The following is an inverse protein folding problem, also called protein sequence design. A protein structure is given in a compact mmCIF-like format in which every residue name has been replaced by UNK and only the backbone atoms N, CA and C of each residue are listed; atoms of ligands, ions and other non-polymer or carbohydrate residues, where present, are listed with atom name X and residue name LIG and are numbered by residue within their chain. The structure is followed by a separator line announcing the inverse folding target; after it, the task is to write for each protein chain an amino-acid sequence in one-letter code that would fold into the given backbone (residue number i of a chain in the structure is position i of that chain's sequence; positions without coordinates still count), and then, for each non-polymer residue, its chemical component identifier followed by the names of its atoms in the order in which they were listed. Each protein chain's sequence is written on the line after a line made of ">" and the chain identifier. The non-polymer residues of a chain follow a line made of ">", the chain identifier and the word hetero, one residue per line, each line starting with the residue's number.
data_IF_912786128151
#
_entry.id   IF_912786128151
#
_cell.length_a   1.000
_cell.length_b   1.000
_cell.length_c   1.000
_cell.angle_alpha   90.00
_cell.angle_beta   90.00
_cell.angle_gamma   90.00
#
_symmetry.space_group_name_H-M   'P 1'
#
loop_
_entity.id
_entity.type
_entity.pdbx_description
1 polymer ?
#
# COMPACT_ATOMS: atom_id res chain seq x y z
N UNK A 1 -10.80 28.08 -8.23
CA UNK A 1 -10.36 27.30 -9.19
C UNK A 1 -11.54 26.74 -9.32
N UNK A 2 -12.05 26.66 -10.91
CA UNK A 2 -13.55 26.13 -11.21
C UNK A 2 -13.98 24.97 -11.08
N UNK A 3 -15.43 24.44 -11.46
CA UNK A 3 -15.76 23.28 -11.11
C UNK A 3 -15.39 22.67 -12.15
N UNK A 4 -15.25 22.80 -13.29
CA UNK A 4 -14.92 21.92 -14.32
C UNK A 4 -13.12 21.57 -14.66
N UNK A 5 -12.43 22.54 -13.61
CA UNK A 5 -11.29 22.53 -13.50
C UNK A 5 -10.98 21.32 -12.35
N UNK A 6 -11.71 21.38 -11.38
CA UNK A 6 -11.68 20.45 -10.38
C UNK A 6 -11.68 19.47 -10.77
N UNK A 7 -12.85 18.69 -11.86
CA UNK A 7 -13.15 17.93 -12.27
C UNK A 7 -12.77 16.96 -13.15
N UNK A 8 -11.50 18.00 -14.24
CA UNK A 8 -10.42 17.39 -15.10
C UNK A 8 -9.12 17.02 -14.77
N UNK A 9 -9.17 17.63 -13.35
CA UNK A 9 -8.09 16.91 -12.50
C UNK A 9 -8.45 16.22 -11.30
N UNK A 10 -9.80 15.56 -10.92
CA UNK A 10 -10.29 14.47 -10.43
C UNK A 10 -9.87 13.23 -11.93
N UNK A 11 -10.51 13.43 -12.81
CA UNK A 11 -10.56 12.52 -13.25
C UNK A 11 -8.66 12.02 -14.31
N UNK A 12 -8.11 13.13 -14.87
CA UNK A 12 -6.87 12.97 -14.69
C UNK A 12 -6.08 11.80 -13.63
N UNK A 13 -6.42 12.20 -12.53
CA UNK A 13 -6.14 11.35 -10.83
C UNK A 13 -6.42 10.24 -10.88
N UNK A 14 -7.51 9.68 -11.42
CA UNK A 14 -8.41 8.51 -11.35
C UNK A 14 -7.68 7.80 -12.62
N UNK A 15 -7.39 8.25 -14.09
CA UNK A 15 -6.88 7.45 -15.52
C UNK A 15 -5.50 7.70 -14.75
N UNK A 16 -4.39 8.31 -14.08
CA UNK A 16 -3.00 7.87 -13.65
C UNK A 16 -2.88 6.94 -12.74
N UNK A 17 -4.04 6.73 -11.65
CA UNK A 17 -3.72 5.25 -10.76
C UNK A 17 -4.75 4.15 -11.47
N UNK A 18 -5.55 4.20 -12.06
CA UNK A 18 -6.14 3.03 -13.06
C UNK A 18 -5.21 2.36 -13.95
N UNK A 19 -4.34 3.59 -14.32
CA UNK A 19 -3.34 2.99 -15.76
C UNK A 19 -1.96 2.20 -14.64
N UNK A 20 -1.90 3.03 -13.29
CA UNK A 20 -1.01 2.20 -12.44
C UNK A 20 -1.02 1.07 -11.99
N UNK A 21 -2.27 0.90 -11.53
CA UNK A 21 -2.93 -0.58 -11.32
C UNK A 21 -3.08 -1.25 -12.48
N UNK A 22 -3.53 -1.10 -13.64
CA UNK A 22 -3.32 -2.24 -14.97
C UNK A 22 -1.64 -2.43 -14.99
N UNK A 23 -0.72 -1.56 -15.39
CA UNK A 23 0.87 -1.93 -15.68
C UNK A 23 1.53 -2.57 -14.39
N UNK A 24 0.88 -2.53 -13.38
CA UNK A 24 1.05 -3.08 -11.91
C UNK A 24 1.21 -5.18 -12.17
N UNK A 25 -0.37 -5.13 -12.44
CA UNK A 25 -1.19 -6.15 -12.57
C UNK A 25 -0.17 -6.96 -13.63
N UNK A 26 -0.32 -6.11 -14.81
CA UNK A 26 0.80 -6.83 -15.94
C UNK A 26 2.38 -7.27 -15.36
N UNK A 27 3.04 -6.35 -14.62
CA UNK A 27 4.30 -6.73 -14.70
C UNK A 27 4.33 -7.52 -13.23
N UNK A 28 3.43 -8.52 -12.90
CA UNK A 28 2.97 -9.15 -11.63
C UNK A 28 2.73 -10.46 -12.55
N UNK A 29 1.89 -10.27 -13.62
CA UNK A 29 1.59 -11.52 -14.37
C UNK A 29 3.00 -11.85 -15.14
N UNK A 30 3.76 -11.09 -15.35
CA UNK A 30 5.20 -11.08 -15.95
C UNK A 30 5.90 -11.87 -15.22
N UNK A 31 6.10 -10.93 -13.93
CA UNK A 31 6.95 -12.31 -12.61
C UNK A 31 6.34 -13.87 -13.15
N UNK A 32 5.24 -13.94 -13.12
CA UNK A 32 4.98 -14.96 -12.97
C UNK A 32 5.09 -16.19 -13.90
N UNK A 33 5.06 -15.62 -15.31
CA UNK A 33 5.18 -16.33 -16.62
C UNK A 33 6.80 -17.18 -16.74
N UNK A 34 6.58 -18.06 -17.71
CA UNK A 34 7.67 -19.41 -17.60
C UNK A 34 7.51 -20.68 -16.46
N UNK A 35 8.14 -21.19 -16.50
CA UNK A 35 8.26 -22.06 -15.63
C UNK A 35 9.06 -21.86 -13.92
N UNK A 36 7.55 -21.48 -13.55
CA UNK A 36 7.87 -21.01 -12.09
C UNK A 36 7.76 -21.78 -10.93
N UNK A 37 8.24 -22.03 -10.06
CA UNK A 37 8.74 -22.74 -8.86
C UNK A 37 7.83 -22.17 -8.07
N UNK A 38 6.05 -22.75 -7.66
CA UNK A 38 5.61 -22.14 -7.32
C UNK A 38 5.47 -22.58 -5.74
N UNK A 39 6.13 -23.61 -5.11
CA UNK A 39 6.89 -24.32 -4.29
C UNK A 39 7.85 -23.42 -3.43
N UNK A 40 8.50 -22.58 -4.19
CA UNK A 40 9.26 -22.11 -3.47
C UNK A 40 8.82 -20.68 -2.39
N UNK A 41 9.92 -21.01 -1.51
CA UNK A 41 9.07 -20.32 -0.20
C UNK A 41 9.38 -18.16 -0.80
N UNK A 42 8.32 -18.06 -0.25
CA UNK A 42 8.36 -16.22 -0.14
C UNK A 42 9.37 -15.43 0.69
N UNK A 43 10.43 -14.46 0.62
CA UNK A 43 11.62 -14.44 1.61
C UNK A 43 10.67 -13.37 2.99
N UNK A 44 10.53 -14.28 4.00
CA UNK A 44 10.01 -13.17 5.31
C UNK A 44 8.74 -13.45 5.74
N UNK A 45 8.11 -13.94 4.81
CA UNK A 45 7.07 -14.85 4.48
C UNK A 45 6.68 -16.23 4.86
N UNK A 46 5.79 -16.67 5.62
CA UNK A 46 5.16 -18.26 5.67
C UNK A 46 4.76 -18.80 4.67
N UNK A 47 4.40 -17.88 3.67
CA UNK A 47 3.89 -18.81 2.50
C UNK A 47 4.71 -18.88 1.48
N UNK A 48 4.20 -19.83 0.23
CA UNK A 48 4.76 -20.08 -1.02
C UNK A 48 4.57 -19.24 -2.13
N UNK A 49 5.56 -19.53 -2.97
CA UNK A 49 5.09 -17.80 -4.72
C UNK A 49 3.76 -18.61 -4.77
N UNK A 50 3.09 -19.66 -4.96
CA UNK A 50 1.75 -20.24 -5.10
C UNK A 50 0.56 -19.72 -4.37
N UNK A 51 1.21 -19.61 -2.85
CA UNK A 51 -0.06 -18.77 -1.73
C UNK A 51 -0.07 -17.41 -1.88
N UNK A 52 1.25 -16.81 -1.75
CA UNK A 52 1.37 -15.54 -2.02
C UNK A 52 0.66 -14.86 -3.56
N UNK A 53 0.86 -15.59 -4.48
CA UNK A 53 -0.16 -14.94 -5.85
C UNK A 53 -1.43 -15.12 -5.51
N UNK A 54 -2.14 -16.81 -5.26
CA UNK A 54 -3.03 -16.86 -5.02
C UNK A 54 -4.42 -15.76 -3.61
N UNK A 55 -3.16 -15.40 -2.68
CA UNK A 55 -3.77 -14.56 -2.01
C UNK A 55 -4.01 -13.54 -3.08
N UNK A 56 -3.30 -12.90 -3.18
CA UNK A 56 -2.99 -11.70 -4.48
C UNK A 56 -3.93 -11.43 -5.64
N UNK A 57 -4.43 -12.62 -6.13
CA UNK A 57 -5.55 -12.65 -6.86
C UNK A 57 -6.91 -12.59 -5.95
N UNK A 58 -6.96 -13.28 -5.22
CA UNK A 58 -8.49 -13.11 -4.06
C UNK A 58 -8.46 -11.56 -3.75
N UNK A 59 -7.36 -10.98 -3.17
CA UNK A 59 -7.65 -9.75 -2.43
C UNK A 59 -7.74 -8.95 -3.77
N UNK A 60 -7.19 -8.88 -4.96
CA UNK A 60 -7.99 -8.08 -6.51
C UNK A 60 -9.49 -8.31 -6.41
N UNK A 61 -9.61 -9.42 -6.71
CA UNK A 61 -11.57 -9.87 -6.59
C UNK A 61 -12.23 -9.22 -5.25
N UNK A 62 -11.66 -9.52 -3.94
CA UNK A 62 -12.30 -8.96 -3.13
C UNK A 62 -12.46 -7.33 -3.21
N UNK A 63 -11.66 -6.45 -3.85
CA UNK A 63 -11.49 -5.02 -4.11
C UNK A 63 -11.80 -4.89 -5.14
N UNK A 64 -12.33 -5.77 -6.00
CA UNK A 64 -13.34 -5.40 -7.62
C UNK A 64 -14.85 -5.57 -7.02
N UNK A 65 -15.27 -6.26 -6.34
CA UNK A 65 -16.55 -6.77 -5.83
C UNK A 65 -16.63 -5.71 -5.12
N UNK A 66 -16.15 -5.05 -3.83
CA UNK A 66 -15.96 -4.03 -3.17
C UNK A 66 -16.26 -2.20 -4.01
N UNK A 67 -15.53 -1.95 -5.15
CA UNK A 67 -15.78 -1.43 -6.16
C UNK A 67 -17.03 -1.03 -7.21
N UNK A 68 -17.55 -2.32 -7.21
CA UNK A 68 -18.65 -2.73 -7.84
C UNK A 68 -19.86 -2.41 -6.90
N UNK A 69 -19.40 -2.19 -5.81
CA UNK A 69 -20.53 -1.69 -4.73
C UNK A 69 -21.60 -3.25 -4.20
N UNK A 70 -20.65 -4.39 -4.49
CA UNK A 70 -21.22 -5.99 -3.11
C UNK A 70 -20.44 -5.83 -1.99
N UNK A 71 -21.65 -6.05 -1.25
CA UNK A 71 -21.18 -6.12 0.47
C UNK A 71 -20.04 -7.81 0.22
N UNK A 72 -18.87 -7.59 0.56
CA UNK A 72 -18.07 -8.47 0.84
C UNK A 72 -17.23 -9.05 2.31
N UNK A 73 -18.09 -9.48 3.77
CA UNK A 73 -17.31 -9.56 4.26
C UNK A 73 -16.07 -9.84 4.79
N UNK A 74 -15.08 -9.18 5.07
CA UNK A 74 -13.25 -9.50 5.04
C UNK A 74 -12.78 -9.44 6.61
N UNK A 75 -12.60 -10.20 7.40
CA UNK A 75 -12.21 -9.71 8.84
C UNK A 75 -13.00 -9.24 8.99
N UNK A 76 -12.45 -7.85 10.60
CA UNK A 76 -13.68 -7.56 11.32
C UNK A 76 -13.33 -6.13 11.00
N UNK A 77 -12.70 -5.30 9.93
CA UNK A 77 -12.60 -3.87 9.66
C UNK A 77 -11.31 -3.70 10.70
N UNK A 78 -10.22 -4.86 11.25
CA UNK A 78 -9.30 -3.95 12.01
C UNK A 78 -8.15 -4.55 11.04
N UNK A 79 -6.64 -3.87 11.02
CA UNK A 79 -6.10 -5.07 10.62
C UNK A 79 -5.21 -6.01 11.33
N UNK A 80 -5.86 -6.00 12.44
CA UNK A 80 -4.99 -7.37 13.28
C UNK A 80 -5.58 -8.69 12.90
N UNK A 81 -6.84 -8.12 12.15
CA UNK A 81 -7.81 -9.26 11.57
C UNK A 81 -7.86 -9.80 10.21
N UNK A 82 -6.97 -9.13 9.52
CA UNK A 82 -6.39 -9.44 8.01
C UNK A 82 -5.99 -11.39 8.25
N UNK A 83 -5.31 -11.13 8.64
CA UNK A 83 -3.81 -12.55 8.69
C UNK A 83 -5.06 -13.65 9.09
N UNK A 84 -5.51 -13.55 9.82
CA UNK A 84 -6.84 -14.86 10.02
C UNK A 84 -7.91 -14.96 8.99
N UNK A 85 -8.39 -14.15 8.65
CA UNK A 85 -9.17 -13.92 7.11
C UNK A 85 -8.19 -14.26 5.72
N UNK A 86 -6.90 -13.60 6.05
CA UNK A 86 -6.18 -14.39 4.77
C UNK A 86 -5.96 -16.09 4.55
N UNK A 87 -5.92 -16.52 6.52
CA UNK A 87 -5.20 -18.03 6.33
C UNK A 87 -6.44 -18.59 6.07
N UNK A 88 -7.99 -18.49 6.10
CA UNK A 88 -9.27 -18.71 5.61
C UNK A 88 -10.07 -18.52 4.86
N UNK A 89 -9.51 -17.31 3.78
CA UNK A 89 -9.65 -17.47 2.02
C UNK A 89 -8.37 -18.42 1.29
N UNK A 90 -7.31 -18.45 1.56
CA UNK A 90 -6.03 -19.57 1.30
C UNK A 90 -6.47 -20.85 1.22
N UNK A 91 -7.19 -21.51 2.56
CA UNK A 91 -7.68 -22.71 3.19
C UNK A 91 -8.71 -23.51 2.27
N UNK A 92 -9.62 -22.58 1.82
CA UNK A 92 -10.61 -22.70 0.87
C UNK A 92 -9.87 -22.20 -0.82
N UNK A 93 -9.16 -22.13 -1.13
CA UNK A 93 -8.66 -21.55 -2.52
C UNK A 93 -7.79 -22.52 -2.92
N UNK A 94 -8.27 -23.26 -3.81
CA UNK A 94 -7.11 -24.96 -3.78
C UNK A 94 -6.46 -23.98 -5.18
N UNK A 95 -6.10 -22.90 -6.44
CA UNK A 95 -5.16 -22.78 -7.33
C UNK A 95 -4.39 -22.13 -6.83
N UNK A 96 -2.67 -23.01 -7.14
CA UNK A 96 -1.97 -22.09 -7.06
C UNK A 96 -0.86 -22.61 -8.08
N UNK A 97 -1.04 -22.63 -9.31
CA UNK A 97 -0.87 -22.90 -10.72
C UNK A 97 0.15 -21.03 -10.72
N UNK A 98 1.03 -20.89 -11.56
CA UNK A 98 1.51 -19.23 -11.70
C UNK A 98 0.36 -18.64 -12.69
N UNK A 99 0.12 -19.64 -14.02
CA UNK A 99 0.08 -19.20 -15.23
C UNK A 99 -2.05 -18.54 -15.03
N UNK A 100 -2.93 -19.44 -14.15
CA UNK A 100 -4.00 -19.07 -13.86
C UNK A 100 -4.01 -18.16 -12.80
N UNK A 101 -3.62 -17.70 -12.01
CA UNK A 101 -2.97 -16.61 -11.18
C UNK A 101 -2.72 -15.78 -11.34
N UNK A 102 -1.93 -15.49 -12.38
CA UNK A 102 -1.48 -14.29 -13.34
C UNK A 102 -2.75 -13.78 -13.95
N UNK A 103 -3.41 -14.70 -14.70
CA UNK A 103 -4.78 -14.34 -15.44
C UNK A 103 -5.52 -13.87 -14.50
N UNK A 104 -5.90 -14.43 -13.68
CA UNK A 104 -6.73 -13.67 -12.49
C UNK A 104 -6.76 -12.48 -12.17
N UNK A 105 -5.29 -12.23 -11.75
CA UNK A 105 -4.32 -10.82 -10.88
C UNK A 105 -4.93 -10.00 -12.27
N UNK A 106 -4.95 -10.22 -13.24
CA UNK A 106 -4.81 -9.02 -14.55
C UNK A 106 -6.32 -9.04 -14.75
N UNK A 107 -7.05 -9.82 -14.86
CA UNK A 107 -8.62 -9.99 -14.87
C UNK A 107 -9.71 -8.97 -13.86
N UNK A 108 -9.22 -9.63 -12.41
CA UNK A 108 -9.76 -8.54 -11.56
C UNK A 108 -9.32 -6.65 -11.38
N UNK A 109 -7.85 -6.87 -11.67
CA UNK A 109 -7.05 -5.52 -11.41
C UNK A 109 -8.14 -4.71 -12.39
N UNK A 110 -8.15 -5.29 -13.65
CA UNK A 110 -9.12 -4.57 -14.58
C UNK A 110 -10.59 -4.06 -14.35
N UNK A 111 -11.28 -5.22 -13.75
CA UNK A 111 -12.40 -4.92 -13.57
C UNK A 111 -12.75 -3.99 -11.76
N UNK A 112 -11.59 -4.02 -11.52
CA UNK A 112 -11.74 -2.99 -10.56
C UNK A 112 -11.44 -1.42 -10.68
N UNK A 113 -10.44 -1.17 -11.98
CA UNK A 113 -10.39 0.03 -12.23
C UNK A 113 -11.67 0.23 -13.42
N UNK A 114 -12.69 -0.35 -13.61
CA UNK A 114 -13.47 -0.36 -14.81
C UNK A 114 -14.38 -0.03 -13.37
N UNK A 115 -14.89 -0.99 -12.55
CA UNK A 115 -15.69 -0.57 -11.52
C UNK A 115 -15.49 0.52 -10.65
N UNK A 116 -14.43 1.44 -10.10
CA UNK A 116 -13.97 2.41 -9.92
C UNK A 116 -14.31 3.65 -10.62
N UNK A 117 -13.97 3.77 -11.80
CA UNK A 117 -14.28 4.56 -13.28
C UNK A 117 -16.16 4.72 -13.10
N UNK A 118 -16.70 3.79 -13.43
CA UNK A 118 -18.21 3.66 -13.63
C UNK A 118 -18.62 4.08 -12.37
N UNK A 119 -18.48 4.02 -11.23
CA UNK A 119 -19.63 4.05 -9.89
C UNK A 119 -18.97 5.14 -9.48
N UNK A 120 -18.41 6.95 -9.95
CA UNK A 120 -17.39 7.53 -9.23
C UNK A 120 -18.13 8.57 -7.69
N UNK A 121 -19.30 8.11 -8.02
CA UNK A 121 -20.46 9.05 -7.26
C UNK A 121 -21.00 8.36 -6.47
N UNK A 122 -20.88 7.11 -6.35
CA UNK A 122 -21.58 5.90 -5.36
C UNK A 122 -21.26 6.10 -3.94
N UNK A 123 -21.65 4.79 -2.85
CA UNK A 123 -21.90 5.67 -1.36
C UNK A 123 -20.25 4.92 -1.02
N UNK A 124 -19.45 4.95 -0.09
CA UNK A 124 -17.93 5.02 0.47
C UNK A 124 -18.27 3.24 0.16
N UNK A 125 -17.23 2.25 -0.42
CA UNK A 125 -17.01 0.67 0.19
C UNK A 125 -16.32 0.43 1.70
N UNK A 126 -17.09 -0.42 2.05
CA UNK A 126 -16.33 -0.58 3.18
C UNK A 126 -15.20 -1.71 3.09
N UNK A 127 -14.18 -1.14 3.55
CA UNK A 127 -12.86 -2.54 3.26
C UNK A 127 -12.79 -3.39 4.24
N UNK A 128 -11.70 -4.40 4.49
CA UNK A 128 -11.51 -4.76 5.15
C UNK A 128 -10.92 -3.78 5.92
N UNK A 129 -10.63 -2.45 6.10
CA UNK A 129 -9.75 -1.95 7.26
C UNK A 129 -10.85 -0.82 7.19
N UNK A 130 -12.32 -1.26 6.86
CA UNK A 130 -13.18 0.04 7.20
C UNK A 130 -13.71 0.57 6.49
N UNK A 131 -14.77 1.75 6.42
CA UNK A 131 -15.42 2.60 5.04
C UNK A 131 -14.06 3.48 4.82
N UNK A 132 -14.20 3.24 3.19
CA UNK A 132 -12.94 4.02 2.39
C UNK A 132 -13.38 4.39 0.97
N UNK A 133 -12.92 5.81 0.77
CA UNK A 133 -13.73 6.38 -0.49
C UNK A 133 -12.84 5.78 -1.57
N UNK A 134 -13.71 5.81 -2.42
CA UNK A 134 -13.34 4.96 -3.39
C UNK A 134 -11.82 5.24 -4.44
N UNK A 135 -10.99 6.28 -4.08
CA UNK A 135 -9.83 6.76 -4.93
C UNK A 135 -8.76 6.00 -3.70
N UNK A 136 -9.26 6.04 -2.72
CA UNK A 136 -8.41 5.62 -1.62
C UNK A 136 -8.23 3.64 -1.64
N UNK A 137 -9.39 3.69 -2.24
CA UNK A 137 -9.36 2.23 -2.29
C UNK A 137 -8.72 1.66 -3.40
N UNK A 138 -8.53 2.34 -4.61
CA UNK A 138 -7.71 1.98 -5.53
C UNK A 138 -6.50 2.23 -5.70
N UNK A 139 -6.13 3.25 -4.97
CA UNK A 139 -4.96 3.08 -4.08
C UNK A 139 -4.28 2.18 -2.78
N UNK A 140 -5.80 1.90 -2.01
CA UNK A 140 -5.31 0.73 -1.66
C UNK A 140 -4.93 -0.87 -2.28
N UNK A 141 -5.57 -0.97 -3.52
CA UNK A 141 -5.10 -2.16 -4.44
C UNK A 141 -3.87 -1.97 -5.07
N UNK A 142 -3.23 -0.98 -5.20
CA UNK A 142 -2.26 -0.66 -5.63
C UNK A 142 -1.03 -0.23 -4.98
N UNK A 143 -1.60 -0.32 -3.89
CA UNK A 143 -0.24 -0.89 -2.79
C UNK A 143 -0.17 -1.97 -2.08
N UNK A 144 -0.95 -2.64 -2.41
CA UNK A 144 -1.60 -4.13 -1.75
C UNK A 144 -0.22 -5.01 -3.21
N UNK A 145 -0.93 -4.99 -4.38
CA UNK A 145 -0.03 -4.91 -5.35
C UNK A 145 1.01 -5.17 -5.40
N UNK A 146 2.08 -3.74 -5.35
CA UNK A 146 3.26 -3.92 -5.31
C UNK A 146 3.56 -4.39 -3.89
N UNK A 147 3.15 -4.05 -3.21
CA UNK A 147 4.06 -4.77 -2.23
C UNK A 147 3.89 -6.40 -2.41
N UNK A 148 2.95 -7.50 -2.54
CA UNK A 148 2.93 -8.97 -2.72
C UNK A 148 3.92 -9.16 -4.33
N UNK A 149 3.38 -8.22 -5.19
CA UNK A 149 4.32 -8.22 -6.47
C UNK A 149 5.98 -8.24 -5.98
N UNK A 150 6.34 -6.70 -5.06
CA UNK A 150 7.72 -7.13 -4.58
C UNK A 150 7.94 -8.63 -4.37
N UNK A 151 7.41 -9.60 -3.57
CA UNK A 151 7.61 -10.36 -2.73
C UNK A 151 7.74 -11.39 -3.58
N UNK A 152 6.75 -11.71 -4.66
CA UNK A 152 7.19 -12.29 -5.80
C UNK A 152 8.19 -12.47 -6.57
N UNK A 153 8.77 -11.15 -7.06
CA UNK A 153 9.62 -10.90 -7.36
C UNK A 153 10.88 -10.79 -6.81
N UNK A 154 11.14 -10.83 -6.02
CA UNK A 154 12.11 -11.09 -4.77
C UNK A 154 12.05 -12.65 -4.93
N UNK A 155 11.02 -13.63 -4.61
CA UNK A 155 11.00 -15.05 -4.55
C UNK A 155 11.59 -15.62 -5.89
N UNK A 156 11.28 -15.26 -7.13
CA UNK A 156 11.89 -15.47 -7.85
C UNK A 156 13.13 -14.75 -8.97
N UNK A 157 13.82 -13.87 -8.04
CA UNK A 157 14.72 -13.73 -8.09
C UNK A 157 14.57 -12.65 -9.56
N UNK A 158 13.41 -12.19 -10.45
CA UNK A 158 13.29 -11.24 -10.90
C UNK A 158 13.09 -9.74 -10.71
N UNK A 159 12.90 -9.40 -11.77
CA UNK A 159 13.11 -7.19 -11.23
C UNK A 159 11.53 -7.06 -11.13
N UNK A 160 11.62 -6.08 -9.41
CA UNK A 160 10.36 -5.94 -9.17
C UNK A 160 10.02 -4.14 -9.70
N UNK A 161 8.52 -4.45 -9.60
CA UNK A 161 7.59 -3.43 -10.13
C UNK A 161 7.54 -1.50 -9.43
N UNK A 162 8.07 -1.85 -8.33
CA UNK A 162 8.14 -0.65 -7.29
C UNK A 162 8.99 0.51 -7.71
N UNK A 163 8.28 1.38 -8.11
CA UNK A 163 8.72 3.08 -8.62
C UNK A 163 8.29 3.88 -7.86
N UNK A 164 9.23 5.10 -8.43
CA UNK A 164 8.82 6.28 -7.67
C UNK A 164 7.08 6.95 -8.10
N UNK A 165 6.17 6.99 -9.00
CA UNK A 165 5.36 7.28 -9.40
C UNK A 165 4.74 6.11 -8.91
N UNK A 166 4.33 4.83 -8.71
CA UNK A 166 3.48 4.15 -8.45
C UNK A 166 3.56 4.35 -7.22
N UNK A 167 4.59 4.84 -6.44
CA UNK A 167 4.50 5.38 -4.37
C UNK A 167 4.00 6.72 -4.73
N UNK A 168 3.74 6.91 -6.02
CA UNK A 168 2.91 8.32 -5.23
C UNK A 168 1.83 8.20 -5.49
N UNK A 169 0.88 7.11 -6.59
CA UNK A 169 -0.20 6.85 -6.37
C UNK A 169 -0.86 5.96 -4.83
N UNK A 170 0.39 5.29 -3.91
CA UNK A 170 -0.06 5.12 -2.91
C UNK A 170 -0.29 5.93 -2.13
N UNK A 171 0.17 6.98 -2.03
CA UNK A 171 -0.25 7.88 -0.95
C UNK A 171 -1.63 8.26 -0.38
N UNK A 172 -2.87 8.25 -0.87
CA UNK A 172 -3.66 8.44 -0.62
C UNK A 172 -4.28 7.19 0.63
N UNK A 173 -3.99 5.59 0.26
CA UNK A 173 -4.00 4.76 1.16
C UNK A 173 -3.23 5.12 2.44
N UNK A 174 -2.04 5.51 2.03
CA UNK A 174 -1.05 5.63 2.97
C UNK A 174 -1.06 6.32 4.14
N UNK A 175 -1.79 7.81 4.05
CA UNK A 175 -2.07 8.68 4.47
C UNK A 175 -2.95 8.42 5.60
N UNK A 176 -3.96 7.76 4.89
CA UNK A 176 -5.90 7.11 5.54
C UNK A 176 -5.33 6.50 6.53
N UNK A 177 -4.55 5.24 6.51
CA UNK A 177 -4.31 4.06 7.22
C UNK A 177 -3.47 4.17 8.21
N UNK A 178 -2.62 5.24 8.28
CA UNK A 178 -1.23 5.09 8.85
C UNK A 178 -1.90 5.65 10.26
N UNK A 179 -3.08 6.31 10.90
CA UNK A 179 -3.55 6.85 11.97
C UNK A 179 -4.34 5.14 12.59
N UNK A 180 -4.52 4.39 11.76
CA UNK A 180 -5.21 2.81 12.14
C UNK A 180 -3.85 1.71 12.77
N UNK A 181 -2.74 2.27 12.26
CA UNK A 181 -1.43 0.86 12.27
C UNK A 181 -0.65 1.39 13.32
N UNK A 182 -0.97 2.54 13.97
CA UNK A 182 0.17 3.19 14.61
C UNK A 182 -0.03 2.14 15.88
N UNK A 183 1.28 1.83 16.56
CA UNK A 183 1.42 1.16 17.77
C UNK A 183 1.05 1.64 19.02
N UNK A 184 0.14 1.53 19.42
CA UNK A 184 -0.61 2.75 21.23
C UNK A 184 0.75 1.98 22.06
N UNK A 185 1.09 1.08 21.98
CA UNK A 185 2.27 0.65 22.93
C UNK A 185 3.95 1.48 22.64
N UNK A 186 4.11 1.91 21.74
CA UNK A 186 5.11 3.02 21.36
C UNK A 186 5.04 4.53 21.62
N UNK A 187 4.10 4.45 20.78
CA UNK A 187 3.46 5.81 21.02
C UNK A 187 2.80 6.58 22.24
N UNK A 188 2.30 5.72 23.24
CA UNK A 188 1.60 6.42 24.23
C UNK A 188 2.65 7.03 24.89
N UNK A 189 2.02 8.43 25.57
CA UNK A 189 2.54 9.89 25.88
C UNK A 189 4.12 10.81 24.59
N UNK A 190 3.73 9.96 23.85
CA UNK A 190 5.01 10.72 22.69
C UNK A 190 4.15 11.15 21.86
N UNK A 191 4.95 13.02 22.49
CA UNK A 191 3.90 13.99 21.24
C UNK A 191 5.30 14.93 20.82
N UNK A 192 5.38 14.65 19.35
CA UNK A 192 6.11 14.80 18.58
C UNK A 192 5.51 15.68 17.09
N UNK A 193 6.07 16.34 16.29
CA UNK A 193 5.72 16.71 14.58
C UNK A 193 7.01 16.25 13.87
N UNK A 194 6.09 15.64 12.58
CA UNK A 194 6.85 15.19 11.77
C UNK A 194 6.55 16.32 10.44
N UNK A 195 7.64 16.34 9.53
CA UNK A 195 7.40 16.38 8.17
C UNK A 195 8.15 15.15 7.38
N UNK A 196 7.39 14.53 6.34
CA UNK A 196 7.97 13.46 5.62
C UNK A 196 8.14 14.23 4.38
N UNK A 197 9.37 13.83 3.74
CA UNK A 197 9.19 14.56 2.15
C UNK A 197 9.38 12.85 1.29
N UNK A 198 9.06 12.92 0.25
CA UNK A 198 9.34 11.74 -0.85
C UNK A 198 10.30 12.65 -1.40
N UNK A 199 11.58 11.97 -1.79
CA UNK A 199 12.72 12.74 -2.95
C UNK A 199 11.96 12.39 -4.30
N UNK A 200 13.06 13.33 -4.87
CA UNK A 200 12.72 13.34 -6.14
C UNK A 200 11.06 13.93 -6.83
N UNK A 201 10.55 14.45 -6.02
CA UNK A 201 9.51 15.28 -6.18
C UNK A 201 9.04 16.27 -5.19
N UNK A 202 7.54 17.27 -4.98
CA UNK A 202 7.18 18.09 -4.11
C UNK A 202 6.35 17.36 -3.23
N UNK A 203 6.32 16.23 -2.90
CA UNK A 203 5.66 15.40 -1.99
C UNK A 203 6.05 15.54 -0.88
N UNK A 204 5.94 15.94 0.20
CA UNK A 204 5.63 15.85 1.39
C UNK A 204 4.42 16.34 2.13
N UNK A 205 4.02 15.40 3.24
CA UNK A 205 3.45 14.88 4.87
C UNK A 205 3.71 15.61 5.66
N UNK A 206 2.77 16.14 6.61
CA UNK A 206 2.81 16.00 8.03
C UNK A 206 1.93 14.86 8.95
N UNK A 207 3.15 14.51 10.21
CA UNK A 207 2.19 13.62 10.83
C UNK A 207 2.87 14.37 12.66
N UNK A 208 1.48 14.23 13.04
CA UNK A 208 1.69 15.26 13.92
C UNK A 208 0.75 13.76 15.46
N UNK A 209 2.14 13.73 16.58
CA UNK A 209 2.09 12.78 17.67
C UNK A 209 0.85 13.54 18.97
N UNK A 210 0.49 13.45 19.65
CA UNK A 210 -0.40 14.27 20.70
C UNK A 210 -0.70 13.36 21.36
N UNK A 211 -0.06 13.28 22.62
CA UNK A 211 0.20 12.22 23.85
C UNK A 211 -0.45 10.79 23.43
N UNK A 212 0.49 10.24 22.42
CA UNK A 212 0.14 9.13 21.68
C UNK A 212 -0.96 8.81 20.46
N UNK A 213 -1.78 9.72 20.11
CA UNK A 213 -2.36 10.04 19.31
C UNK A 213 -1.76 10.37 17.78
N UNK A 214 -2.00 9.76 16.74
CA UNK A 214 -1.46 10.10 15.47
C UNK A 214 -2.85 10.71 14.53
N UNK A 215 -2.10 11.88 14.07
CA UNK A 215 -2.65 12.76 13.09
C UNK A 215 -2.16 12.96 11.75
N UNK A 216 -2.44 12.29 10.89
CA UNK A 216 -1.82 12.83 9.40
C UNK A 216 -2.30 13.77 8.73
N UNK A 217 -1.36 14.91 7.99
CA UNK A 217 -2.25 15.62 7.35
C UNK A 217 -1.44 15.87 5.69
N UNK A 218 -1.95 15.81 4.64
CA UNK A 218 -1.64 16.08 3.47
C UNK A 218 -0.31 17.47 2.93
N UNK A 219 -0.54 17.84 4.40
CA UNK A 219 0.59 19.26 3.76
C UNK A 219 1.81 19.51 4.63
N UNK A 220 2.66 19.79 4.60
CA UNK A 220 4.31 19.88 5.46
C UNK A 220 4.05 20.23 7.08
N UNK A 221 4.39 20.26 8.34
CA UNK A 221 4.39 20.77 9.10
C UNK A 221 5.26 22.22 9.27
N UNK A 222 4.65 23.74 9.42
CA UNK A 222 5.16 24.47 9.58
C UNK A 222 6.19 24.29 10.15
N UNK A 223 6.08 23.56 11.26
CA UNK A 223 7.77 23.02 12.53
C UNK A 223 7.89 22.46 13.08
N UNK A 224 8.23 21.71 12.27
CA UNK A 224 8.26 20.35 12.71
C UNK A 224 9.19 20.08 13.39
N UNK A 225 9.15 18.94 14.64
CA UNK A 225 10.51 18.55 15.34
C UNK A 225 12.08 18.14 14.75
N UNK A 226 10.76 16.88 13.96
CA UNK A 226 11.97 16.17 12.99
C UNK A 226 11.12 16.28 11.19
N UNK A 227 12.45 16.68 10.50
CA UNK A 227 11.78 16.04 8.99
C UNK A 227 13.15 14.97 8.03
N UNK A 228 12.26 14.23 7.33
CA UNK A 228 12.15 12.70 7.01
C UNK A 228 12.58 13.24 5.74
N UNK A 229 13.80 13.10 5.22
CA UNK A 229 13.56 12.80 3.35
C UNK A 229 13.57 11.68 2.93
N UNK A 230 13.24 11.43 2.53
CA UNK A 230 13.45 9.57 2.36
C UNK A 230 13.10 8.97 0.70
N UNK A 231 13.28 7.85 -0.20
CA UNK A 231 13.28 7.87 -0.85
C UNK A 231 12.35 7.25 -1.24
N UNK A 232 11.44 7.20 -2.29
CA UNK A 232 10.19 6.86 -2.46
C UNK A 232 10.01 5.29 -2.72
N UNK A 233 10.51 4.73 -3.06
CA UNK A 233 10.79 3.18 -2.90
C UNK A 233 10.95 2.35 -1.67
N UNK A 234 12.01 3.27 -0.96
CA UNK A 234 12.03 2.99 0.02
C UNK A 234 11.29 3.64 1.25
N UNK A 235 10.56 4.29 0.95
CA UNK A 235 9.08 4.45 2.03
C UNK A 235 8.13 3.72 2.00
N UNK A 236 8.33 2.89 1.02
CA UNK A 236 6.81 2.11 0.47
C UNK A 236 7.16 1.10 1.12
N UNK A 237 8.44 0.58 0.95
CA UNK A 237 8.71 -1.64 1.74
C UNK A 237 9.04 -1.29 2.76
N UNK A 238 9.75 0.60 3.54
CA UNK A 238 9.77 0.24 4.88
C UNK A 238 8.39 0.16 5.98
N UNK A 239 7.53 0.67 4.93
CA UNK A 239 6.05 0.87 5.57
C UNK A 239 5.55 -0.16 5.39
N UNK A 240 6.14 -1.09 4.47
CA UNK A 240 5.11 -2.54 4.37
C UNK A 240 6.23 -3.75 4.93
N UNK A 241 7.01 -3.14 5.81
CA UNK A 241 8.37 -3.77 6.46
C UNK A 241 8.93 -5.04 5.61
N UNK A 242 9.42 -4.57 4.04
CA UNK A 242 9.98 -5.41 3.09
C UNK A 242 11.09 -4.71 2.91
N UNK A 243 12.02 -3.60 4.05
CA UNK A 243 13.19 -3.30 4.03
C UNK A 243 13.24 -2.55 5.18
N UNK A 244 14.67 -2.93 6.01
CA UNK A 244 15.39 -2.12 7.03
C UNK A 244 15.47 -0.88 6.96
N UNK A 245 14.81 -0.20 7.91
CA UNK A 245 15.04 1.42 8.10
C UNK A 245 16.33 1.86 8.33
N UNK A 246 17.38 0.62 8.80
CA UNK A 246 18.81 1.45 9.05
C UNK A 246 19.41 0.79 8.04
N UNK A 247 19.36 -0.15 7.53
CA UNK A 247 20.09 -0.67 5.97
C UNK A 247 19.64 0.66 5.47
N UNK A 248 18.44 1.36 4.97
CA UNK A 248 18.27 2.59 3.92
C UNK A 248 18.88 3.68 5.04
N UNK A 249 18.78 3.87 6.04
CA UNK A 249 19.32 5.08 6.52
C UNK A 249 21.05 5.51 5.86
N UNK A 250 21.60 4.28 6.30
CA UNK A 250 22.98 3.70 5.95
C UNK A 250 23.38 3.98 4.67
N UNK A 251 22.63 3.32 3.71
CA UNK A 251 22.59 3.67 1.99
C UNK A 251 22.07 5.06 1.74
N UNK A 252 21.75 5.80 2.69
CA UNK A 252 21.49 7.29 2.24
C UNK A 252 19.92 7.55 1.87
N UNK A 253 19.12 6.31 1.66
CA UNK A 253 17.75 6.68 1.02
C UNK A 253 16.84 7.03 2.05
N UNK A 254 17.33 7.22 3.36
CA UNK A 254 16.77 7.99 4.39
C UNK A 254 18.01 9.02 5.03
N UNK A 255 17.13 10.08 5.37
CA UNK A 255 17.76 11.29 5.80
C UNK A 255 16.88 11.96 7.21
N UNK A 256 17.39 12.34 8.48
CA UNK A 256 16.39 13.03 9.21
C UNK A 256 17.26 14.35 9.56
N UNK A 257 16.64 15.22 9.62
CA UNK A 257 17.16 16.59 10.23
C UNK A 257 16.25 17.48 11.11
N UNK A 258 16.53 18.39 11.17
CA UNK A 258 15.49 19.86 11.95
C UNK A 258 16.40 19.89 13.65
N UNK A 259 15.23 19.81 14.23
CA UNK A 259 15.20 20.21 15.65
C UNK A 259 15.22 19.22 16.55
N UNK A 260 14.69 17.81 16.14
CA UNK A 260 15.04 16.77 16.67
C UNK A 260 15.46 15.74 15.39
N UNK A 261 16.35 15.36 15.46
CA UNK A 261 16.52 14.41 14.32
C UNK A 261 17.23 12.85 14.77
N UNK A 262 16.74 12.74 16.13
CA UNK A 262 17.20 11.53 16.60
C UNK A 262 15.91 11.05 16.46
N UNK A 263 14.28 11.90 16.22
CA UNK A 263 13.28 11.16 16.27
C UNK A 263 12.96 10.53 14.76
N UNK A 264 14.34 10.83 13.98
CA UNK A 264 13.84 10.30 12.20
C UNK A 264 13.73 8.30 12.54
N UNK A 265 14.99 7.83 12.80
CA UNK A 265 15.10 6.38 13.45
C UNK A 265 14.11 6.09 13.99
N UNK A 266 13.42 6.53 14.81
CA UNK A 266 12.31 6.31 15.91
C UNK A 266 10.92 6.00 14.94
N UNK A 267 10.94 6.89 13.92
CA UNK A 267 9.61 6.91 13.01
C UNK A 267 8.78 5.72 12.70
N UNK A 268 9.07 4.89 11.57
CA UNK A 268 9.28 3.71 11.22
C UNK A 268 8.46 2.64 12.73
N UNK A 269 9.46 2.30 13.81
CA UNK A 269 8.80 1.85 15.03
C UNK A 269 7.78 2.40 15.60
N UNK A 270 6.95 3.17 15.11
CA UNK A 270 5.58 3.86 15.89
C UNK A 270 4.55 2.84 14.81
N UNK A 271 4.43 2.45 14.26
CA UNK A 271 3.62 1.84 13.40
C UNK A 271 3.75 0.42 13.14
N UNK A 272 2.80 -0.58 13.23
CA UNK A 272 2.71 -2.14 12.93
C UNK A 272 2.25 -2.21 11.50
N UNK A 273 4.17 -3.08 10.64
CA UNK A 273 3.53 -3.28 9.37
C UNK A 273 2.80 -4.67 9.13
N UNK A 274 1.55 -4.03 8.21
CA UNK A 274 0.58 -5.45 7.42
C UNK A 274 1.02 -6.63 7.44
#
# INVERSE_FOLDING_TARGET
>A
MDQAARQNVQGALRDGLGQAIRQSAADIAAVLVGAVDTSAPVPGSEWTVGEAAAHLALANELMADLAEGRERPYGNGTPQSLAAANAESLAVFGERRAEPLAAMITAQAERCVDALAATADGPAPVSPLGPMDRSVLGSYLLTHMLGHGYDLARALRRPHMVDAERVGWCMPFMLSVMPAVADRSVTAGLTARYTIRLRGGESAFGVTLTDGTVHVAPEPQERPDCTIAIDPVAFLLIALGRRNPWLAMARGQVLAFGRKPWLGPRFPGLFVAP
#
